data_IF_905902636449
#
_entry.id   IF_905902636449
#
_cell.length_a   1.000
_cell.length_b   1.000
_cell.length_c   1.000
_cell.angle_alpha   90.00
_cell.angle_beta   90.00
_cell.angle_gamma   90.00
#
_symmetry.space_group_name_H-M   'P 1'
#
loop_
_entity.id
_entity.type
_entity.pdbx_description
1 polymer ?
#
# COMPACT_ATOMS: atom_id res chain seq x y z
N UNK A 1 -13.55 -8.20 -16.53
CA UNK A 1 -13.66 -8.28 -15.38
C UNK A 1 -14.48 -8.42 -14.50
N UNK A 2 -14.35 -9.46 -13.06
CA UNK A 2 -15.96 -9.64 -12.21
C UNK A 2 -16.61 -8.18 -11.78
N UNK A 3 -17.85 -8.31 -12.54
CA UNK A 3 -18.63 -6.56 -11.47
C UNK A 3 -18.78 -6.15 -10.09
N UNK A 4 -17.85 -5.52 -9.54
CA UNK A 4 -17.82 -5.13 -8.63
C UNK A 4 -19.49 -5.39 -7.61
N UNK A 5 -19.70 -5.55 -6.51
CA UNK A 5 -20.90 -5.71 -6.05
C UNK A 5 -21.22 -4.79 -5.02
N UNK A 6 -22.48 -4.80 -4.65
CA UNK A 6 -23.18 -3.40 -4.36
C UNK A 6 -21.97 -3.26 -2.85
N UNK A 7 -22.13 -4.53 -1.77
CA UNK A 7 -21.39 -4.09 -0.99
C UNK A 7 -20.08 -3.47 -0.76
N UNK A 8 -19.06 -3.72 -1.87
CA UNK A 8 -17.88 -3.74 -2.45
C UNK A 8 -17.94 -1.89 -2.86
N UNK A 9 -18.84 -1.78 -3.57
CA UNK A 9 -18.98 -0.03 -4.06
C UNK A 9 -19.30 0.49 -2.89
N UNK A 10 -20.07 0.63 -1.46
CA UNK A 10 -20.05 1.54 -0.26
C UNK A 10 -18.78 1.44 0.34
N UNK A 11 -17.77 0.63 0.43
CA UNK A 11 -16.33 0.64 0.51
C UNK A 11 -15.75 1.52 0.04
N UNK A 12 -15.91 0.90 -1.50
CA UNK A 12 -15.12 2.21 -2.48
C UNK A 12 -15.44 3.61 -2.57
N UNK A 13 -16.30 3.86 -2.39
CA UNK A 13 -17.23 5.39 -2.14
C UNK A 13 -16.89 5.86 -1.21
N UNK A 14 -16.59 5.05 0.32
CA UNK A 14 -16.22 5.66 1.29
C UNK A 14 -15.20 5.85 1.39
N UNK A 15 -14.11 5.30 0.33
CA UNK A 15 -12.55 5.60 0.58
C UNK A 15 -12.11 6.42 -0.80
N UNK A 16 -13.26 6.42 -1.67
CA UNK A 16 -13.16 7.72 -2.55
C UNK A 16 -13.77 8.89 -1.96
N UNK A 17 -14.84 8.78 -1.09
CA UNK A 17 -14.96 10.38 -0.28
C UNK A 17 -13.62 10.71 0.49
N UNK A 18 -13.07 9.84 1.23
CA UNK A 18 -12.08 10.03 1.98
C UNK A 18 -10.43 10.22 1.41
N UNK A 19 -10.55 10.25 -0.06
CA UNK A 19 -9.04 10.51 -0.95
C UNK A 19 -9.57 11.05 -1.91
N UNK A 20 -10.69 12.20 -2.27
CA UNK A 20 -11.48 13.18 -3.17
C UNK A 20 -10.32 14.07 -3.09
N UNK A 21 -9.38 14.77 -2.70
CA UNK A 21 -8.67 16.03 -2.51
C UNK A 21 -7.11 15.60 -2.84
N UNK A 22 -6.49 13.96 -2.81
CA UNK A 22 -5.89 13.19 -3.64
C UNK A 22 -5.62 12.76 -5.06
N UNK A 23 -6.91 13.03 -5.65
CA UNK A 23 -7.37 11.98 -6.86
C UNK A 23 -7.02 13.29 -7.93
N UNK A 24 -5.79 13.04 -9.13
CA UNK A 24 -5.17 14.30 -9.81
C UNK A 24 -6.24 14.44 -10.74
N UNK A 25 -7.47 13.68 -10.99
CA UNK A 25 -8.26 13.74 -12.38
C UNK A 25 -10.00 13.50 -11.68
N UNK A 26 -11.37 13.68 -12.46
CA UNK A 26 -11.92 14.27 -11.83
C UNK A 26 -12.43 12.47 -12.21
N UNK A 27 -13.11 12.05 -11.20
CA UNK A 27 -13.96 10.66 -11.09
C UNK A 27 -15.35 10.84 -12.01
N UNK A 28 -14.88 9.55 -12.59
CA UNK A 28 -15.67 9.09 -13.80
C UNK A 28 -17.12 9.18 -13.94
N UNK A 29 -18.29 9.46 -14.08
CA UNK A 29 -19.52 8.61 -14.14
C UNK A 29 -19.55 7.42 -14.20
N UNK A 30 -21.10 6.83 -14.19
CA UNK A 30 -21.12 5.45 -13.82
C UNK A 30 -21.48 4.95 -15.32
N UNK A 31 -21.53 6.13 -16.31
CA UNK A 31 -21.71 5.83 -17.67
C UNK A 31 -21.05 5.87 -18.60
N UNK A 32 -19.66 6.74 -18.13
CA UNK A 32 -18.27 6.91 -18.61
C UNK A 32 -17.77 5.83 -18.85
N UNK A 33 -17.00 5.24 -20.20
CA UNK A 33 -16.18 4.32 -20.67
C UNK A 33 -14.92 3.94 -19.27
N UNK A 34 -14.14 4.52 -18.64
CA UNK A 34 -13.42 5.18 -17.78
C UNK A 34 -13.85 4.23 -16.21
N UNK A 35 -14.96 4.37 -15.95
CA UNK A 35 -15.52 4.26 -14.99
C UNK A 35 -15.36 2.74 -14.33
N UNK A 36 -15.46 1.74 -15.09
CA UNK A 36 -14.87 0.75 -14.36
C UNK A 36 -13.68 -0.04 -14.05
N UNK A 37 -12.60 0.85 -14.84
CA UNK A 37 -11.32 0.72 -14.57
C UNK A 37 -10.88 1.55 -13.72
N UNK A 38 -11.65 2.71 -13.21
CA UNK A 38 -11.46 3.66 -12.23
C UNK A 38 -11.47 3.18 -10.47
N UNK A 39 -12.74 2.09 -10.96
CA UNK A 39 -13.74 1.31 -9.52
C UNK A 39 -12.64 0.29 -9.28
N UNK A 40 -11.68 -0.47 -10.23
CA UNK A 40 -10.78 -1.45 -9.97
C UNK A 40 -9.47 -1.03 -9.74
N UNK A 41 -8.75 0.75 -9.84
CA UNK A 41 -8.06 0.67 -9.66
C UNK A 41 -8.05 1.59 -8.25
N UNK A 42 -9.17 1.83 -7.61
CA UNK A 42 -9.37 2.08 -6.04
C UNK A 42 -9.74 0.82 -5.55
N UNK A 43 -10.26 -0.38 -5.97
CA UNK A 43 -10.20 -1.71 -5.35
C UNK A 43 -8.95 -1.77 -5.18
N UNK A 44 -7.73 -1.99 -5.83
CA UNK A 44 -6.47 -1.98 -5.62
C UNK A 44 -6.17 -1.10 -4.81
N UNK A 45 -6.36 -0.11 -4.54
CA UNK A 45 -5.23 0.69 -3.58
C UNK A 45 -5.48 0.39 -2.17
N UNK A 46 -6.97 -0.20 -2.05
CA UNK A 46 -7.86 -0.38 -1.03
C UNK A 46 -6.82 -2.23 -0.48
N UNK A 47 -6.82 -2.88 -2.01
CA UNK A 47 -6.10 -3.86 -1.42
C UNK A 47 -5.13 -3.91 -0.46
N UNK A 48 -4.16 -3.03 -1.10
CA UNK A 48 -2.54 -2.47 -0.93
C UNK A 48 -2.87 -1.88 0.53
N UNK A 49 -3.36 -0.54 0.85
CA UNK A 49 -3.70 -0.70 2.06
C UNK A 49 -3.83 -1.32 3.22
N UNK A 50 -4.56 -2.32 2.76
CA UNK A 50 -4.84 -3.81 3.95
C UNK A 50 -3.49 -4.15 4.20
N UNK A 51 -3.26 -4.68 2.79
CA UNK A 51 -1.40 -5.30 3.14
C UNK A 51 -0.40 -4.53 3.59
N UNK A 52 -0.42 -3.19 3.92
CA UNK A 52 0.34 -2.32 5.06
C UNK A 52 -0.57 -2.17 5.99
N UNK A 53 -1.49 -2.66 6.20
CA UNK A 53 -2.15 -2.61 7.44
C UNK A 53 -1.96 -4.08 8.69
N UNK A 54 -0.87 -4.84 7.87
CA UNK A 54 -0.97 -5.98 8.53
C UNK A 54 -2.11 -7.03 8.20
N UNK A 55 -2.63 -6.73 7.28
CA UNK A 55 -4.20 -7.70 7.64
C UNK A 55 -3.47 -9.12 6.55
N UNK A 56 -4.24 -10.68 7.37
CA UNK A 56 -3.83 -11.42 6.97
C UNK A 56 -4.03 -12.07 5.17
N UNK A 57 -2.81 -12.55 4.60
CA UNK A 57 -2.87 -12.64 3.54
C UNK A 57 -4.12 -13.44 2.72
N UNK A 58 -4.30 -14.31 3.37
CA UNK A 58 -5.44 -15.38 3.09
C UNK A 58 -6.83 -14.50 3.20
N UNK A 59 -7.45 -13.61 3.84
CA UNK A 59 -8.43 -12.59 4.09
C UNK A 59 -8.36 -11.20 3.25
N UNK A 60 -7.22 -10.65 3.06
CA UNK A 60 -6.78 -10.52 1.51
C UNK A 60 -7.64 -10.55 0.19
N UNK A 61 -6.82 -12.15 0.06
CA UNK A 61 -7.03 -13.10 -0.78
C UNK A 61 -8.70 -13.25 -1.44
N UNK A 62 -9.45 -13.33 -0.51
CA UNK A 62 -10.78 -13.57 0.26
C UNK A 62 -11.50 -12.25 -0.50
N UNK A 63 -11.52 -10.91 0.82
CA UNK A 63 -12.00 -9.90 0.60
C UNK A 63 -11.52 -9.52 -0.92
N UNK A 64 -10.75 -9.70 -1.52
CA UNK A 64 -10.43 -8.62 -3.09
C UNK A 64 -10.37 -9.73 -4.17
N UNK A 65 -11.36 -11.06 -3.85
CA UNK A 65 -11.26 -11.81 -4.92
C UNK A 65 -9.75 -12.18 -5.84
N UNK A 66 -8.51 -11.90 -4.99
CA UNK A 66 -6.96 -12.24 -5.41
C UNK A 66 -6.70 -13.72 -5.37
N UNK A 67 -6.12 -14.40 -6.91
CA UNK A 67 -5.35 -15.37 -6.89
C UNK A 67 -4.24 -15.49 -5.65
N UNK A 68 -4.02 -16.97 -5.45
CA UNK A 68 -2.61 -17.27 -5.21
C UNK A 68 -1.72 -16.80 -5.50
N UNK A 69 -0.44 -15.88 -4.83
CA UNK A 69 0.47 -14.75 -5.60
C UNK A 69 0.24 -13.47 -5.84
N UNK A 70 -1.20 -13.38 -6.17
CA UNK A 70 -1.44 -11.98 -6.88
C UNK A 70 -1.00 -10.74 -6.03
N UNK A 71 -0.92 -11.05 -4.63
CA UNK A 71 -0.63 -9.76 -3.83
C UNK A 71 0.65 -9.98 -4.49
N UNK A 72 1.84 -10.62 -4.12
CA UNK A 72 2.76 -10.15 -4.35
C UNK A 72 3.11 -9.94 -6.09
N UNK A 73 2.57 -10.14 -7.07
CA UNK A 73 2.39 -9.43 -8.50
C UNK A 73 2.11 -8.16 -8.05
N UNK A 74 0.99 -7.47 -7.48
CA UNK A 74 0.71 -6.69 -7.26
C UNK A 74 1.69 -5.78 -6.35
N UNK A 75 2.16 -6.10 -5.29
CA UNK A 75 3.63 -5.19 -4.76
C UNK A 75 4.39 -5.25 -5.40
N UNK A 76 4.89 -5.82 -6.63
CA UNK A 76 6.07 -6.02 -7.55
C UNK A 76 5.62 -4.64 -8.58
N UNK A 77 4.08 -4.55 -9.12
CA UNK A 77 3.91 -3.87 -9.71
C UNK A 77 3.74 -2.16 -9.55
N UNK A 78 3.67 -2.38 -8.15
CA UNK A 78 3.58 -0.87 -6.77
C UNK A 78 4.83 -0.72 -6.91
N UNK A 79 5.82 -1.47 -6.57
CA UNK A 79 7.33 -0.70 -6.49
C UNK A 79 7.70 -0.65 -7.98
N UNK A 80 7.78 -0.88 -8.67
CA UNK A 80 8.13 -0.22 -10.17
C UNK A 80 7.66 1.79 -10.44
N UNK A 81 6.33 1.63 -9.91
CA UNK A 81 5.33 3.05 -10.34
C UNK A 81 6.16 3.82 -9.11
N UNK A 82 6.22 3.40 -8.03
CA UNK A 82 6.77 4.15 -6.65
C UNK A 82 8.40 4.84 -6.96
N UNK A 83 8.71 3.63 -7.94
CA UNK A 83 10.52 3.52 -7.95
C UNK A 83 10.06 5.15 -9.18
N UNK A 84 9.30 4.85 -10.21
CA UNK A 84 8.95 5.77 -11.13
C UNK A 84 8.90 7.32 -10.63
N UNK A 85 8.15 7.25 -9.99
CA UNK A 85 7.14 8.37 -9.29
C UNK A 85 8.48 8.94 -8.20
N UNK A 86 9.22 8.14 -7.38
CA UNK A 86 10.48 8.58 -6.65
C UNK A 86 11.57 9.59 -7.67
N UNK A 87 11.69 8.50 -9.04
CA UNK A 87 12.57 9.58 -10.22
C UNK A 87 12.34 10.70 -10.60
N UNK A 88 10.87 10.88 -10.95
CA UNK A 88 10.27 12.32 -11.40
C UNK A 88 9.91 13.00 -10.25
N UNK A 89 10.55 12.93 -8.79
CA UNK A 89 10.59 13.88 -7.70
C UNK A 89 11.88 14.43 -8.15
N UNK A 90 12.86 13.50 -8.18
CA UNK A 90 14.32 13.75 -8.09
C UNK A 90 14.96 15.04 -9.38
N UNK A 91 13.64 14.81 -10.06
CA UNK A 91 13.95 16.16 -11.47
C UNK A 91 14.18 17.56 -11.27
N UNK A 92 12.65 17.52 -10.29
CA UNK A 92 12.30 18.65 -9.69
C UNK A 92 13.81 19.48 -8.41
N UNK A 93 13.61 20.65 -8.46
CA UNK A 93 14.86 21.51 -7.59
C UNK A 93 14.26 21.08 -6.08
N UNK A 94 15.66 20.49 -5.71
CA UNK A 94 15.44 19.82 -4.58
C UNK A 94 15.24 20.96 -3.18
N UNK A 95 14.05 21.11 -2.92
CA UNK A 95 13.42 22.06 -1.65
C UNK A 95 13.03 21.27 -0.68
N UNK A 96 12.70 21.59 0.36
CA UNK A 96 12.20 20.84 1.66
C UNK A 96 10.72 19.99 1.65
N UNK A 97 10.33 20.21 0.48
CA UNK A 97 8.94 19.84 0.32
C UNK A 97 9.54 18.45 -0.78
N UNK A 98 10.03 18.48 -1.84
CA UNK A 98 10.54 17.11 -2.26
C UNK A 98 11.57 16.45 -1.54
N UNK A 99 11.95 16.96 -0.60
CA UNK A 99 12.97 16.32 0.37
C UNK A 99 11.93 14.99 0.77
N UNK A 100 10.49 15.87 2.06
CA UNK A 100 9.70 15.34 2.80
C UNK A 100 9.13 13.86 1.33
N UNK A 101 8.48 14.24 0.15
CA UNK A 101 7.74 13.76 -0.64
C UNK A 101 8.98 11.80 -0.75
N UNK A 102 9.92 12.45 -1.40
CA UNK A 102 11.30 11.55 -1.61
C UNK A 102 11.41 10.48 -0.56
N UNK A 103 11.06 11.06 0.83
CA UNK A 103 11.00 10.43 2.40
C UNK A 103 9.92 9.48 2.36
N UNK A 104 8.96 9.94 2.31
CA UNK A 104 7.19 9.20 2.64
C UNK A 104 7.40 8.20 0.71
N UNK A 105 7.83 8.34 -0.03
CA UNK A 105 7.44 7.27 -1.28
C UNK A 105 9.07 6.12 -1.15
N UNK A 106 9.98 6.36 0.00
CA UNK A 106 11.03 5.67 0.44
C UNK A 106 10.11 4.53 1.37
N UNK A 107 9.62 5.15 2.01
CA UNK A 107 8.88 4.32 3.62
C UNK A 107 7.71 3.40 2.99
N UNK A 108 7.13 3.91 2.54
CA UNK A 108 5.64 3.03 1.19
C UNK A 108 6.42 2.31 0.67
N UNK A 109 7.45 2.58 -0.20
CA UNK A 109 7.74 0.84 -0.87
C UNK A 109 8.20 0.09 0.12
N UNK A 110 9.23 0.37 0.86
CA UNK A 110 9.32 -0.65 2.29
C UNK A 110 8.63 -1.48 3.18
N UNK A 111 7.09 -0.29 3.37
CA UNK A 111 6.03 -1.26 3.86
C UNK A 111 4.87 -1.68 3.13
N UNK A 112 5.27 -1.44 1.44
CA UNK A 112 4.45 -2.18 0.20
C UNK A 112 5.03 -3.52 0.09
N UNK A 113 6.37 -3.29 0.10
CA UNK A 113 7.19 -4.97 -0.07
C UNK A 113 7.25 -5.96 1.01
N UNK A 114 7.49 -5.75 2.33
CA UNK A 114 6.99 -5.90 3.21
C UNK A 114 5.68 -6.63 4.26
N UNK A 115 4.85 -5.59 3.28
CA UNK A 115 3.23 -5.67 3.98
C UNK A 115 2.85 -5.37 5.91
N UNK A 116 3.73 -4.31 5.89
CA UNK A 116 3.81 -3.75 7.39
C UNK A 116 3.48 -2.46 7.50
N UNK A 117 3.16 -2.47 8.54
CA UNK A 117 2.90 -0.54 9.42
C UNK A 117 4.01 -0.40 9.81
N UNK A 118 4.15 0.98 9.67
CA UNK A 118 5.43 2.30 9.54
C UNK A 118 6.21 1.75 10.69
N UNK A 119 5.89 1.52 12.02
CA UNK A 119 6.27 1.26 13.46
C UNK A 119 7.27 0.32 12.61
N UNK A 120 7.26 -0.52 12.04
CA UNK A 120 8.03 -1.84 11.83
C UNK A 120 9.16 -2.00 11.10
N UNK A 121 9.12 -0.81 10.11
CA UNK A 121 10.24 -0.46 9.36
C UNK A 121 11.83 -0.36 9.87
N UNK A 122 12.21 -0.23 11.51
CA UNK A 122 12.86 -0.46 11.96
C UNK A 122 13.44 -2.00 11.91
N UNK A 123 12.49 -2.88 12.31
CA UNK A 123 12.92 -4.11 12.25
C UNK A 123 13.00 -4.91 10.79
N UNK A 124 12.09 -4.72 10.34
CA UNK A 124 12.21 -5.16 8.64
C UNK A 124 13.83 -4.95 7.97
N UNK A 125 14.45 -4.12 8.24
CA UNK A 125 16.17 -3.73 7.90
C UNK A 125 16.61 -4.88 7.88
N UNK A 126 16.52 -6.13 8.70
CA UNK A 126 17.25 -7.31 8.95
C UNK A 126 16.61 -8.40 7.76
N UNK A 127 17.28 -9.09 6.64
CA UNK A 127 17.17 -9.84 6.30
C UNK A 127 16.14 -11.40 6.67
N UNK A 128 16.08 -11.42 7.63
CA UNK A 128 15.46 -13.06 8.83
C UNK A 128 13.80 -12.33 9.28
N UNK A 129 13.59 -10.96 9.25
CA UNK A 129 12.40 -11.13 9.93
C UNK A 129 11.32 -10.70 8.97
N UNK A 130 10.36 -11.50 8.56
CA UNK A 130 9.29 -11.05 7.82
C UNK A 130 8.06 -10.63 8.61
N UNK A 131 6.91 -10.06 7.83
CA UNK A 131 6.16 -9.29 8.74
C UNK A 131 5.28 -9.88 9.92
N UNK A 132 5.11 -11.20 9.97
CA UNK A 132 4.67 -11.33 11.51
C UNK A 132 5.50 -11.80 12.32
N UNK A 133 6.62 -11.90 12.37
CA UNK A 133 8.07 -12.39 13.14
C UNK A 133 8.17 -10.41 13.67
N UNK A 134 8.11 -10.00 12.92
CA UNK A 134 7.93 -8.18 13.37
C UNK A 134 7.11 -7.76 14.06
N UNK A 135 5.96 -7.84 13.39
CA UNK A 135 4.63 -7.91 14.47
C UNK A 135 4.73 -8.23 16.02
N UNK A 136 4.97 -9.49 16.08
CA UNK A 136 5.03 -10.58 17.21
C UNK A 136 6.56 -9.17 18.53
N UNK A 137 7.45 -9.40 17.78
CA UNK A 137 8.90 -8.82 18.54
C UNK A 137 7.87 -7.07 18.71
N UNK A 138 7.49 -6.18 17.82
CA UNK A 138 6.91 -5.44 18.25
C UNK A 138 6.29 -5.09 19.81
N UNK A 139 5.22 -6.17 19.41
CA UNK A 139 4.08 -6.28 20.46
C UNK A 139 4.76 -7.12 21.59
N UNK A 140 5.43 -7.55 21.77
CA UNK A 140 6.82 -7.83 23.25
C UNK A 140 7.93 -6.43 23.36
N UNK A 141 7.44 -5.24 22.92
CA UNK A 141 8.25 -4.28 23.04
C UNK A 141 9.86 -4.24 22.60
N UNK A 142 10.27 -5.49 21.38
CA UNK A 142 11.74 -5.43 20.83
C UNK A 142 11.10 -4.50 19.43
N UNK A 143 11.51 -3.16 19.43
CA UNK A 143 11.53 -1.99 18.37
C UNK A 143 12.64 -1.79 17.53
N UNK A 144 13.53 -2.43 18.08
CA UNK A 144 14.70 -2.42 17.53
C UNK A 144 15.85 -3.53 17.68
N UNK A 145 17.05 -3.65 17.18
CA UNK A 145 17.76 -4.94 17.19
C UNK A 145 18.32 -4.85 18.46
N UNK A 146 19.13 -3.03 18.99
CA UNK A 146 19.38 -3.33 20.18
C UNK A 146 18.98 -4.37 21.45
N UNK A 147 17.31 -4.33 21.49
CA UNK A 147 16.65 -4.80 22.41
C UNK A 147 16.71 -6.24 22.37
N UNK A 148 17.11 -6.91 21.32
CA UNK A 148 17.60 -8.25 21.08
C UNK A 148 18.79 -9.20 21.74
N UNK A 149 19.54 -7.93 21.90
CA UNK A 149 21.29 -8.30 22.36
C UNK A 149 20.96 -8.21 23.70
N UNK A 150 20.05 -8.03 24.69
CA UNK A 150 20.24 -8.28 26.42
C UNK A 150 19.74 -9.55 26.54
#
# INVERSE_FOLDING_TARGET
SPRVKDREFEEISQALMDAEKYILEPVPEEWDMEFESFVENMKNSLMMRAWISELDEERIMEKYNIAPGGIRSKMQNADWLLYGAKELVRTKDMDTENNKVQNDLKKLRLRLEHGIKEELLNLIKYDQIGRVRARKLYDYGIRTRKTLER
#
